data_IF_549671916572
#
_entry.id   IF_549671916572
#
_cell.length_a   1.000
_cell.length_b   1.000
_cell.length_c   1.000
_cell.angle_alpha   90.00
_cell.angle_beta   90.00
_cell.angle_gamma   90.00
#
_symmetry.space_group_name_H-M   'P 1'
#
loop_
_entity.id
_entity.type
_entity.pdbx_description
1 polymer ?
#
# COMPACT_ATOMS: atom_id res chain seq x y z
N UNK A 1 -3.94 -10.31 28.06
CA UNK A 1 -4.02 -10.41 26.38
C UNK A 1 -3.22 -10.06 25.81
N UNK A 2 -1.95 -10.57 25.33
CA UNK A 2 -1.05 -10.81 25.19
C UNK A 2 -0.84 -10.62 23.61
N UNK A 3 -0.98 -9.16 23.02
CA UNK A 3 -1.26 -8.73 21.18
C UNK A 3 0.59 -8.50 21.30
N UNK A 4 1.07 -10.12 20.87
CA UNK A 4 2.31 -9.96 20.43
C UNK A 4 2.11 -9.78 18.98
N UNK A 5 2.13 -8.12 18.82
CA UNK A 5 2.70 -7.93 17.55
C UNK A 5 3.87 -8.55 17.10
N UNK A 6 3.99 -9.57 15.67
CA UNK A 6 4.57 -9.86 15.40
C UNK A 6 5.27 -8.49 14.08
N UNK A 7 5.72 -7.99 14.52
CA UNK A 7 5.99 -6.84 13.15
C UNK A 7 7.51 -7.59 12.61
N UNK A 8 6.77 -8.36 11.90
CA UNK A 8 7.43 -9.03 10.66
C UNK A 8 8.50 -7.86 10.13
N UNK A 9 10.40 -7.54 9.95
CA UNK A 9 10.72 -6.74 9.98
C UNK A 9 11.03 -6.23 8.14
N UNK A 10 9.94 -7.05 7.28
CA UNK A 10 9.84 -7.15 5.98
C UNK A 10 8.24 -6.51 5.56
N UNK A 11 7.55 -6.09 6.38
CA UNK A 11 6.13 -5.50 6.44
C UNK A 11 6.40 -4.32 6.03
N UNK A 12 6.60 -3.55 4.63
CA UNK A 12 6.46 -2.52 3.97
C UNK A 12 5.33 -1.96 4.46
N UNK A 13 5.35 -0.40 4.56
CA UNK A 13 4.19 -0.02 4.76
C UNK A 13 4.21 1.46 3.17
N UNK A 14 2.98 1.71 3.33
CA UNK A 14 2.66 2.73 2.19
C UNK A 14 2.77 4.21 3.10
N UNK A 15 3.73 4.59 3.02
CA UNK A 15 3.55 6.26 3.76
C UNK A 15 2.96 7.15 2.83
N UNK A 16 1.96 7.73 2.83
CA UNK A 16 1.46 9.08 1.88
C UNK A 16 1.01 10.27 2.70
N UNK A 17 2.17 10.47 3.53
CA UNK A 17 2.14 11.88 3.94
C UNK A 17 2.13 13.22 3.03
N UNK A 18 3.41 12.92 2.32
CA UNK A 18 3.52 14.07 1.39
C UNK A 18 3.16 13.70 -0.05
N UNK A 19 2.81 14.62 -0.41
CA UNK A 19 2.76 14.06 -2.29
C UNK A 19 4.07 13.59 -3.37
N UNK A 20 5.01 13.89 -2.36
CA UNK A 20 6.56 12.89 -3.05
C UNK A 20 6.52 11.65 -2.54
N UNK A 21 6.04 11.28 -1.31
CA UNK A 21 5.79 9.73 -0.91
C UNK A 21 5.02 9.31 -1.63
N UNK A 22 3.22 9.74 -1.77
CA UNK A 22 2.68 9.41 -2.93
C UNK A 22 3.09 9.13 -4.24
N UNK A 23 3.48 10.12 -4.85
CA UNK A 23 4.18 10.05 -6.02
C UNK A 23 5.09 8.88 -6.17
N UNK A 24 6.16 8.53 -4.92
CA UNK A 24 6.97 7.68 -5.02
C UNK A 24 6.72 6.16 -5.28
N UNK A 25 5.44 6.23 -4.43
CA UNK A 25 5.07 4.69 -3.75
C UNK A 25 3.66 4.15 -5.25
N UNK A 26 3.45 5.48 -5.84
CA UNK A 26 2.95 5.40 -7.04
C UNK A 26 3.46 5.10 -8.39
N UNK A 27 4.63 5.23 -8.62
CA UNK A 27 6.12 4.85 -9.09
C UNK A 27 6.38 3.64 -9.14
N UNK A 28 6.41 3.50 -7.68
CA UNK A 28 6.70 2.08 -7.27
C UNK A 28 5.99 0.64 -7.67
N UNK A 29 4.93 1.08 -7.46
CA UNK A 29 3.37 0.68 -7.79
C UNK A 29 3.54 -0.07 -9.38
N UNK A 30 4.15 1.13 -9.84
CA UNK A 30 3.57 1.32 -11.90
C UNK A 30 1.99 1.78 -11.87
N UNK A 31 1.47 2.27 -10.58
CA UNK A 31 -0.01 2.53 -11.25
C UNK A 31 0.44 4.30 -10.67
N UNK A 32 -0.90 5.09 -11.07
CA UNK A 32 -1.10 6.65 -10.48
C UNK A 32 -1.68 6.85 -8.94
N UNK A 33 -1.27 7.96 -8.42
CA UNK A 33 -1.47 8.41 -7.49
C UNK A 33 -2.99 8.10 -7.15
N UNK A 34 -4.02 8.02 -7.64
CA UNK A 34 -5.53 8.39 -7.57
C UNK A 34 -5.91 6.74 -7.04
N UNK A 35 -5.04 5.70 -8.32
CA UNK A 35 -5.14 4.66 -8.11
C UNK A 35 -4.89 4.12 -7.13
N UNK A 36 -3.62 4.51 -6.27
CA UNK A 36 -3.23 4.61 -5.08
C UNK A 36 -4.04 4.73 -3.98
N UNK A 37 -4.36 5.50 -3.86
CA UNK A 37 -5.38 6.20 -3.01
C UNK A 37 -6.88 5.28 -2.98
N UNK A 38 -7.16 4.95 -4.56
CA UNK A 38 -8.39 4.16 -4.66
C UNK A 38 -7.80 2.33 -3.50
N UNK A 39 -6.55 2.43 -4.28
CA UNK A 39 -6.18 0.68 -3.65
C UNK A 39 -6.17 1.00 -2.27
N UNK A 40 -5.69 1.83 -1.38
CA UNK A 40 -5.66 1.78 -0.07
C UNK A 40 -6.97 1.83 0.20
N UNK A 41 -7.58 2.33 0.02
CA UNK A 41 -9.30 2.64 0.51
C UNK A 41 -10.02 1.20 0.48
N UNK A 42 -9.80 0.91 -0.73
CA UNK A 42 -10.46 -0.62 -0.83
C UNK A 42 -9.82 -1.48 -0.19
N UNK A 43 -9.15 -1.73 -0.15
CA UNK A 43 -7.75 -2.57 0.88
C UNK A 43 -7.62 -2.43 2.25
N UNK A 44 -8.40 -1.24 2.58
CA UNK A 44 -8.62 -0.38 4.28
C UNK A 44 -7.20 -0.85 4.98
N UNK A 45 -5.96 -1.07 4.18
CA UNK A 45 -4.35 -1.33 4.86
C UNK A 45 -3.84 -0.63 4.15
N UNK A 46 -2.73 -0.30 4.70
CA UNK A 46 -1.87 0.59 4.12
C UNK A 46 -0.71 -0.33 3.99
N UNK A 47 -0.51 -1.52 4.34
CA UNK A 47 0.70 -2.38 4.40
C UNK A 47 0.66 -2.52 2.62
N UNK A 48 1.85 -2.76 2.31
CA UNK A 48 2.80 -2.66 0.98
C UNK A 48 1.79 -3.78 0.34
N UNK A 49 2.06 -5.43 0.86
CA UNK A 49 1.11 -6.41 0.40
C UNK A 49 -0.02 -6.52 0.38
N UNK A 50 -0.86 -6.17 1.50
CA UNK A 50 -2.30 -5.67 0.76
C UNK A 50 -2.71 -4.99 -0.25
N UNK A 51 -2.12 -3.76 -0.81
CA UNK A 51 -1.67 -2.56 -1.59
C UNK A 51 -2.22 -3.40 -2.69
N UNK A 52 -0.32 -4.47 -3.05
CA UNK A 52 -0.19 -4.76 -4.35
C UNK A 52 -1.18 -6.26 -4.80
N UNK A 53 -1.19 -6.78 -3.45
CA UNK A 53 -2.98 -7.86 -3.73
C UNK A 53 -3.79 -6.91 -4.44
N UNK A 54 -4.29 -6.36 -3.25
CA UNK A 54 -5.67 -5.46 -4.51
C UNK A 54 -5.57 -4.84 -5.88
N UNK A 55 -4.17 -4.08 -6.67
CA UNK A 55 -3.29 -3.99 -7.53
C UNK A 55 -4.15 -5.65 -8.83
N UNK A 56 -2.82 -6.58 -7.87
CA UNK A 56 -3.07 -7.74 -8.97
C UNK A 56 -4.52 -8.18 -9.14
N UNK A 57 -5.36 -8.40 -7.75
CA UNK A 57 -6.74 -9.10 -8.27
C UNK A 57 -7.22 -7.90 -9.20
N UNK A 58 -7.15 -6.91 -9.24
CA UNK A 58 -7.99 -5.80 -10.26
C UNK A 58 -7.33 -5.49 -11.52
N UNK A 59 -6.41 -6.39 -11.67
CA UNK A 59 -5.33 -6.75 -13.05
C UNK A 59 -5.08 -5.35 -13.69
N UNK A 60 -4.58 -3.83 -12.44
CA UNK A 60 -4.43 -3.19 -12.33
C UNK A 60 -2.65 -2.88 -12.94
N UNK A 61 -1.84 -3.56 -12.35
CA UNK A 61 -0.57 -4.32 -12.40
C UNK A 61 -0.28 -5.78 -12.57
#
# INVERSE_FOLDING_TARGET
MNQQFTVNSNDEFIVVADEQERKYWAARLGVSTETLKSAIRASRSTALNSVKNYLINKKVI
#
